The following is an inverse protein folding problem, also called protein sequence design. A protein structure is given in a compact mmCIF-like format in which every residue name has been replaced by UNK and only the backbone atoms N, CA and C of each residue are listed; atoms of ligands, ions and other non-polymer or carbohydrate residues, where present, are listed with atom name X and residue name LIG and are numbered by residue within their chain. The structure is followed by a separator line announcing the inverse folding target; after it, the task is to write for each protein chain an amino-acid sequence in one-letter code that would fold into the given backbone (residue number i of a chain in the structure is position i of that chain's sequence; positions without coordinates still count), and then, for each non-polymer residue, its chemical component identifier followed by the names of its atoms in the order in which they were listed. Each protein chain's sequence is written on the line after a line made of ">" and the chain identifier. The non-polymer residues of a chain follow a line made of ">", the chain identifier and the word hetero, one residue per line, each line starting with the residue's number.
data_IF_697604283192
#
_entry.id   IF_697604283192
#
_cell.length_a   1.000
_cell.length_b   1.000
_cell.length_c   1.000
_cell.angle_alpha   90.00
_cell.angle_beta   90.00
_cell.angle_gamma   90.00
#
_symmetry.space_group_name_H-M   'P 1'
#
loop_
_entity.id
_entity.type
_entity.pdbx_description
1 polymer ?
#
# COMPACT_ATOMS: atom_id res chain seq x y z
N UNK A 1 8.06 1.43 24.24
CA UNK A 1 8.62 1.24 22.36
C UNK A 1 7.22 1.10 21.85
N UNK A 2 6.41 0.17 22.21
CA UNK A 2 5.36 -0.01 21.22
C UNK A 2 4.23 0.56 21.30
N UNK A 3 3.92 1.38 22.13
CA UNK A 3 2.49 2.40 22.66
C UNK A 3 3.05 3.79 21.74
N UNK A 4 4.12 4.29 21.20
CA UNK A 4 4.17 5.09 20.12
C UNK A 4 3.55 4.72 18.81
N UNK A 5 4.26 3.85 18.28
CA UNK A 5 3.71 2.85 16.81
C UNK A 5 2.41 2.61 16.99
N UNK A 6 1.57 2.50 17.61
CA UNK A 6 0.20 2.24 17.70
C UNK A 6 0.00 3.44 17.96
N UNK A 7 0.30 4.49 18.45
CA UNK A 7 -0.80 5.30 18.07
C UNK A 7 -0.31 6.26 16.65
N UNK A 8 0.93 6.49 16.59
CA UNK A 8 1.11 6.91 15.14
C UNK A 8 0.63 6.42 13.81
N UNK A 9 0.42 5.05 14.04
CA UNK A 9 -0.64 4.23 12.85
C UNK A 9 -2.11 4.48 13.15
N UNK A 10 -2.78 4.87 14.37
CA UNK A 10 -4.12 5.47 14.49
C UNK A 10 -4.47 6.56 14.24
N UNK A 11 -3.56 7.27 14.31
CA UNK A 11 -3.74 8.79 13.34
C UNK A 11 -3.52 8.90 12.36
N UNK A 12 -2.42 8.05 11.63
CA UNK A 12 -2.26 7.85 9.57
C UNK A 12 -3.35 7.54 9.33
N UNK A 13 -4.38 6.30 10.34
CA UNK A 13 -5.01 5.73 9.48
C UNK A 13 -6.51 6.72 9.54
N UNK A 14 -6.56 7.28 10.43
CA UNK A 14 -7.75 8.52 10.45
C UNK A 14 -7.77 9.66 9.74
N UNK A 15 -6.41 9.69 9.31
CA UNK A 15 -5.98 10.81 8.25
C UNK A 15 -5.85 10.38 6.53
N UNK A 16 -5.75 9.13 7.08
CA UNK A 16 -6.07 8.31 5.32
C UNK A 16 -7.55 8.14 5.10
N UNK A 17 -8.30 7.57 6.17
CA UNK A 17 -9.59 7.56 5.62
C UNK A 17 -10.15 9.19 5.31
N UNK A 18 -9.69 10.03 6.54
CA UNK A 18 -10.21 11.94 6.07
C UNK A 18 -9.92 12.22 4.20
N UNK A 19 -8.62 12.24 3.90
CA UNK A 19 -7.73 12.20 2.72
C UNK A 19 -9.17 11.34 1.39
N UNK A 20 -9.03 9.89 1.88
CA UNK A 20 -9.75 8.91 0.74
C UNK A 20 -11.18 9.66 1.05
N UNK A 21 -12.09 9.80 1.76
CA UNK A 21 -13.45 10.88 1.31
C UNK A 21 -13.68 12.24 0.84
N UNK A 22 -12.05 12.67 1.34
CA UNK A 22 -12.31 14.19 0.68
C UNK A 22 -11.92 14.27 -0.84
N UNK A 23 -11.06 12.82 -1.41
CA UNK A 23 -10.31 12.89 -2.59
C UNK A 23 -12.03 12.12 -3.15
N UNK A 24 -12.82 11.40 -2.79
CA UNK A 24 -13.84 10.95 -3.42
C UNK A 24 -15.09 11.70 -3.46
N UNK A 25 -15.09 13.05 -2.93
CA UNK A 25 -16.45 14.60 -2.88
C UNK A 25 -15.41 15.27 -4.05
N UNK A 26 -14.22 15.73 -3.79
CA UNK A 26 -13.37 16.51 -5.13
C UNK A 26 -13.39 15.92 -6.17
N UNK A 27 -13.84 14.19 -6.57
CA UNK A 27 -14.17 13.85 -8.18
C UNK A 27 -15.10 13.52 -8.43
N UNK A 28 -16.11 13.24 -7.12
CA UNK A 28 -17.94 13.64 -7.63
C UNK A 28 -17.86 15.17 -7.75
N UNK A 29 -17.58 16.14 -7.34
CA UNK A 29 -17.54 17.57 -7.92
C UNK A 29 -16.78 17.78 -9.58
N UNK A 30 -16.09 17.09 -9.65
CA UNK A 30 -15.43 17.63 -10.68
C UNK A 30 -16.49 16.39 -12.07
N UNK A 31 -17.23 15.56 -11.69
CA UNK A 31 -17.92 14.95 -12.53
C UNK A 31 -18.90 15.75 -12.68
N UNK A 32 -19.64 16.34 -11.56
CA UNK A 32 -20.78 17.61 -11.73
C UNK A 32 -20.20 18.60 -13.10
N UNK A 33 -19.43 19.18 -11.84
CA UNK A 33 -18.67 20.61 -12.90
C UNK A 33 -18.31 20.22 -14.25
N UNK A 34 -18.03 18.48 -14.74
CA UNK A 34 -18.01 18.71 -16.16
C UNK A 34 -19.64 18.35 -16.93
N UNK A 35 -20.68 17.92 -16.44
CA UNK A 35 -21.32 17.33 -17.02
C UNK A 35 -22.73 18.19 -16.66
N UNK A 36 -22.96 18.75 -15.40
CA UNK A 36 -23.76 20.04 -15.31
C UNK A 36 -23.41 21.52 -15.59
N UNK A 37 -22.60 21.92 -15.49
CA UNK A 37 -21.52 23.39 -15.92
C UNK A 37 -20.68 23.96 -16.73
N UNK A 38 -20.80 22.66 -17.73
CA UNK A 38 -19.79 22.58 -19.05
C UNK A 38 -19.05 23.43 -19.05
N UNK A 39 -18.45 24.34 -18.26
CA UNK A 39 -17.38 24.87 -18.06
C UNK A 39 -16.16 23.97 -17.08
N UNK A 40 -15.46 23.07 -17.33
CA UNK A 40 -14.18 22.65 -16.73
C UNK A 40 -13.58 23.61 -15.78
N UNK A 41 -13.79 23.51 -14.53
CA UNK A 41 -13.76 23.84 -13.53
C UNK A 41 -11.90 23.99 -13.25
N UNK A 42 -10.57 24.47 -14.22
CA UNK A 42 -9.58 24.16 -14.38
C UNK A 42 -8.05 24.09 -13.33
N UNK A 43 -8.61 25.05 -12.05
CA UNK A 43 -8.29 25.08 -10.58
C UNK A 43 -8.80 24.07 -10.21
N UNK A 44 -9.48 23.38 -10.07
CA UNK A 44 -10.28 22.48 -9.44
C UNK A 44 -9.64 21.02 -9.82
N UNK A 45 -9.35 20.86 -11.34
CA UNK A 45 -8.85 19.35 -11.86
C UNK A 45 -7.27 19.58 -11.04
N UNK A 46 -6.28 20.79 -11.46
CA UNK A 46 -4.99 20.08 -11.29
C UNK A 46 -4.92 20.36 -9.55
N UNK A 47 -6.03 20.94 -8.58
CA UNK A 47 -5.70 20.86 -6.74
C UNK A 47 -6.10 18.96 -6.48
N UNK A 48 -7.33 18.94 -7.51
CA UNK A 48 -7.29 17.65 -7.26
C UNK A 48 -6.44 16.58 -7.77
N UNK A 49 -5.78 16.92 -8.38
CA UNK A 49 -4.60 16.01 -9.12
C UNK A 49 -3.59 15.82 -8.21
N UNK A 50 -3.28 16.79 -7.42
CA UNK A 50 -2.58 17.38 -6.55
C UNK A 50 -2.97 16.39 -4.91
N UNK A 51 -4.07 16.31 -4.53
CA UNK A 51 -4.53 15.74 -3.47
C UNK A 51 -4.45 14.08 -3.91
N UNK A 52 -4.80 13.85 -5.05
CA UNK A 52 -4.83 12.09 -5.46
C UNK A 52 -2.91 11.70 -5.35
N UNK A 53 -2.59 12.30 -5.89
CA UNK A 53 -0.55 11.81 -5.47
C UNK A 53 -0.46 11.85 -4.00
N UNK A 54 -0.92 12.69 -3.01
CA UNK A 54 -0.56 12.56 -1.70
C UNK A 54 -1.23 11.59 -1.18
N UNK A 55 -2.65 11.33 -1.39
CA UNK A 55 -3.51 10.13 -0.91
C UNK A 55 -3.07 8.72 -1.41
N UNK A 56 -2.36 8.49 -2.64
CA UNK A 56 -2.18 7.42 -3.14
C UNK A 56 -0.52 7.64 -2.32
N UNK A 57 0.11 7.95 -2.45
CA UNK A 57 1.30 8.01 -1.74
C UNK A 57 1.33 7.74 -0.08
N UNK A 58 0.39 8.80 0.36
CA UNK A 58 0.73 8.15 2.18
C UNK A 58 -0.15 6.81 2.10
N UNK A 59 -1.51 6.59 1.73
CA UNK A 59 -1.78 5.34 1.51
C UNK A 59 -1.13 4.47 1.17
N UNK A 60 -0.20 4.29 -0.16
CA UNK A 60 -0.01 2.71 -0.32
C UNK A 60 1.67 2.78 1.18
N UNK A 61 1.91 4.10 1.56
CA UNK A 61 2.96 4.09 2.93
C UNK A 61 2.42 3.18 4.08
N UNK A 62 1.18 3.57 4.11
CA UNK A 62 0.58 3.20 5.54
C UNK A 62 0.28 1.68 5.25
N UNK A 63 -0.44 1.12 3.92
CA UNK A 63 -0.66 -0.05 3.37
C UNK A 63 0.26 -1.02 3.75
N UNK A 64 1.55 -0.26 3.01
CA UNK A 64 2.80 -1.48 3.48
C UNK A 64 3.18 -1.66 5.13
N UNK A 65 3.19 -0.88 5.36
CA UNK A 65 2.95 -0.52 6.99
C UNK A 65 2.86 -1.29 7.33
N UNK A 66 1.40 -1.66 7.48
CA UNK A 66 -0.10 -2.85 7.98
C UNK A 66 0.57 -4.12 7.13
N UNK A 67 0.84 -3.88 6.13
CA UNK A 67 0.77 -4.96 4.90
C UNK A 67 2.16 -5.85 5.16
N UNK A 68 3.42 -5.79 5.92
CA UNK A 68 4.64 -6.09 5.49
C UNK A 68 4.30 -7.65 6.20
N UNK A 69 3.22 -8.86 6.88
CA UNK A 69 3.05 -10.35 7.13
C UNK A 69 1.70 -10.20 6.17
N UNK A 70 0.95 -9.36 5.94
CA UNK A 70 0.02 -9.64 5.96
C UNK A 70 -0.48 -10.35 4.54
N UNK A 71 0.33 -9.82 3.59
CA UNK A 71 0.66 -10.09 1.74
C UNK A 71 0.67 -11.79 1.64
N UNK A 72 1.61 -12.32 2.69
CA UNK A 72 1.68 -13.35 2.54
C UNK A 72 0.44 -14.39 3.37
N UNK A 73 -0.17 -13.45 3.91
CA UNK A 73 -1.11 -14.15 4.60
C UNK A 73 -2.50 -14.29 3.93
N UNK A 74 -2.53 -13.38 3.22
CA UNK A 74 -3.95 -12.98 2.19
C UNK A 74 -3.81 -14.50 1.12
N UNK A 75 -1.92 -14.58 0.46
CA UNK A 75 -2.18 -15.62 -0.78
C UNK A 75 -2.60 -16.88 0.49
N UNK A 76 -1.99 -17.10 1.60
CA UNK A 76 -2.01 -18.32 2.33
C UNK A 76 -3.66 -18.80 3.15
N UNK A 77 -4.61 -17.79 2.68
CA UNK A 77 -5.61 -17.66 3.46
C UNK A 77 -6.42 -17.97 2.13
N UNK A 78 -6.29 -18.12 1.13
CA UNK A 78 -7.05 -17.67 -0.61
C UNK A 78 -6.82 -19.47 -0.39
N UNK A 79 -5.70 -20.22 0.00
CA UNK A 79 -5.35 -21.84 -0.64
C UNK A 79 -5.69 -22.59 0.32
N UNK A 80 -5.99 -23.72 -0.21
CA UNK A 80 -6.04 -25.45 0.48
C UNK A 80 -4.98 -25.35 1.09
N UNK A 81 -4.75 -26.43 2.45
CA UNK A 81 -3.95 -26.96 2.77
C UNK A 81 -2.77 -27.63 2.07
N UNK A 82 -3.30 -28.54 1.06
CA UNK A 82 -2.45 -28.97 -0.11
C UNK A 82 -1.19 -28.24 -0.54
N UNK A 83 -1.89 -26.61 -0.94
CA UNK A 83 -1.10 -26.14 -1.83
C UNK A 83 -0.15 -25.34 -0.58
N UNK A 84 -0.43 -25.30 0.52
CA UNK A 84 0.15 -24.12 1.34
C UNK A 84 1.51 -24.88 1.79
N UNK A 85 1.83 -26.34 1.78
CA UNK A 85 2.66 -26.95 1.89
C UNK A 85 3.64 -27.12 0.69
N UNK A 86 2.99 -27.06 -0.46
CA UNK A 86 4.17 -26.51 -1.72
C UNK A 86 4.15 -24.99 -1.76
N UNK A 87 4.03 -24.53 -1.43
CA UNK A 87 4.49 -22.97 -1.44
C UNK A 87 5.01 -22.74 -0.05
N UNK A 88 5.25 -23.09 1.16
CA UNK A 88 5.86 -23.13 2.28
C UNK A 88 7.48 -23.73 1.46
N UNK A 89 7.29 -24.99 1.07
CA UNK A 89 8.51 -25.84 0.64
C UNK A 89 9.40 -24.78 -0.16
N UNK A 90 8.63 -24.05 -1.12
CA UNK A 90 8.93 -23.45 -2.58
C UNK A 90 9.64 -22.11 -1.73
N UNK A 91 8.52 -20.75 -0.67
CA UNK A 91 9.47 -20.25 0.10
C UNK A 91 10.60 -20.55 0.53
N UNK A 92 10.76 -21.38 1.14
CA UNK A 92 12.03 -22.41 2.15
C UNK A 92 13.09 -22.28 1.07
N UNK A 93 13.10 -22.98 -0.44
CA UNK A 93 13.96 -22.85 -1.39
C UNK A 93 14.23 -22.09 -1.90
N UNK A 94 13.69 -20.65 -2.40
CA UNK A 94 13.71 -19.17 -2.56
C UNK A 94 15.09 -18.65 -1.34
N UNK A 95 14.15 -18.69 0.12
CA UNK A 95 15.61 -18.42 1.14
C UNK A 95 16.59 -18.39 1.30
N UNK A 96 16.82 -20.13 0.78
CA UNK A 96 17.91 -20.56 1.49
C UNK A 96 18.91 -20.47 -0.21
N UNK A 97 18.33 -20.31 -1.36
CA UNK A 97 18.94 -19.61 -2.40
C UNK A 97 19.13 -18.20 -2.58
N UNK A 98 18.54 -17.35 -1.77
CA UNK A 98 19.06 -15.47 -1.07
C UNK A 98 20.20 -16.01 -0.67
N UNK A 99 19.99 -16.51 0.86
CA UNK A 99 21.55 -16.90 1.75
C UNK A 99 22.56 -17.08 0.94
N UNK A 100 22.46 -18.36 0.47
CA UNK A 100 23.65 -18.74 -0.78
C UNK A 100 24.29 -17.98 -1.54
N UNK A 101 23.06 -16.77 -2.41
CA UNK A 101 23.67 -15.70 -3.24
C UNK A 101 24.11 -14.88 -2.05
N UNK A 102 23.61 -14.42 -0.88
CA UNK A 102 24.33 -13.56 -0.42
C UNK A 102 25.70 -13.73 0.35
N UNK A 103 25.82 -14.73 0.73
CA UNK A 103 27.00 -15.26 1.22
C UNK A 103 28.21 -15.37 0.09
N UNK A 104 27.56 -15.97 -0.83
CA UNK A 104 28.91 -15.78 -2.20
C UNK A 104 29.13 -13.89 -2.67
N UNK A 105 28.14 -13.36 -2.28
CA UNK A 105 28.60 -11.49 -2.66
C UNK A 105 29.73 -11.39 -1.58
N UNK A 106 29.34 -11.78 0.07
CA UNK A 106 30.03 -11.34 0.82
C UNK A 106 31.27 -11.83 0.97
N UNK A 107 31.82 -12.80 0.29
CA UNK A 107 33.12 -13.16 0.29
C UNK A 107 33.48 -12.87 -0.63
N UNK A 108 32.90 -12.19 -2.04
CA UNK A 108 33.44 -11.66 -2.96
C UNK A 108 34.20 -9.70 -2.44
N UNK A 109 33.84 -9.70 -1.18
CA UNK A 109 34.42 -7.90 -0.81
C UNK A 109 35.33 -7.79 0.76
N UNK A 110 35.62 -9.35 0.53
CA UNK A 110 36.63 -9.54 1.62
C UNK A 110 37.88 -10.19 0.98
#
# INVERSE_FOLDING_TARGET
>A
MFKINQYLNKILEIILIILMVFLTLCIIWQVISRYILNEPSTITEELSRFLMIYTCLLGSSYALGKKKHLSIDLIFSYISLENRKKLNTLLNVIMDCYHIWWNKINHQYV
#
